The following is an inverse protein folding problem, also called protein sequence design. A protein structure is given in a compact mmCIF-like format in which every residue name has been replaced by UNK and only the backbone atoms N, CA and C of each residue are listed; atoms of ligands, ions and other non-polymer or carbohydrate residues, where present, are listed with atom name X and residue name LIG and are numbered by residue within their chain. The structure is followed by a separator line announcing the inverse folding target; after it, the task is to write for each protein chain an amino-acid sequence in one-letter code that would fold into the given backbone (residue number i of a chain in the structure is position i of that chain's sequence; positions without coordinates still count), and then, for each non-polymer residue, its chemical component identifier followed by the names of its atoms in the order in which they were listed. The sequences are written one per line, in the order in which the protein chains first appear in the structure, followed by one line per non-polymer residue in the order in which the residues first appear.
data_IF_513845262643
#
_entry.id   IF_513845262643
#
_cell.length_a   1.000
_cell.length_b   1.000
_cell.length_c   1.000
_cell.angle_alpha   90.00
_cell.angle_beta   90.00
_cell.angle_gamma   90.00
#
_symmetry.space_group_name_H-M   'P 1'
#
loop_
_entity.id
_entity.type
_entity.pdbx_description
1 polymer ?
#
# COMPACT_ATOMS: atom_id res chain seq x y z
N UNK A 1 12.29 7.75 4.47
CA UNK A 1 11.26 6.91 3.78
C UNK A 1 10.58 7.37 2.39
N UNK A 2 11.12 6.87 0.94
CA UNK A 2 10.07 7.69 0.08
C UNK A 2 9.61 6.44 -0.95
N UNK A 3 8.19 6.97 -0.69
CA UNK A 3 6.86 6.22 -1.62
C UNK A 3 7.22 6.21 -2.87
N UNK A 4 7.49 5.42 -3.67
CA UNK A 4 7.70 5.98 -5.23
C UNK A 4 6.30 6.12 -5.64
N UNK A 5 6.65 7.71 -6.48
CA UNK A 5 5.30 8.33 -6.84
C UNK A 5 3.87 7.76 -7.41
N UNK A 6 4.26 6.99 -8.39
CA UNK A 6 3.70 5.83 -9.02
C UNK A 6 3.01 5.12 -8.25
N UNK A 7 2.87 4.47 -7.37
CA UNK A 7 2.23 3.77 -6.38
C UNK A 7 1.40 5.02 -5.37
N UNK A 8 1.77 5.75 -4.65
CA UNK A 8 0.68 7.12 -4.74
C UNK A 8 -0.48 7.10 -5.66
N UNK A 9 0.60 7.38 -7.12
CA UNK A 9 -0.68 7.58 -7.51
C UNK A 9 -1.62 7.30 -8.29
N UNK A 10 -1.30 5.74 -8.34
CA UNK A 10 -2.18 4.59 -7.88
C UNK A 10 -3.14 4.25 -6.90
N UNK A 11 -2.83 4.80 -5.85
CA UNK A 11 -3.97 4.31 -4.73
C UNK A 11 -4.93 5.72 -4.37
N UNK A 12 -4.30 6.74 -4.72
CA UNK A 12 -5.02 8.08 -4.97
C UNK A 12 -5.64 7.99 -5.76
N UNK A 13 -5.49 7.26 -7.12
CA UNK A 13 -6.95 7.00 -8.04
C UNK A 13 -8.03 6.15 -7.84
N UNK A 14 -8.17 5.37 -6.35
CA UNK A 14 -8.60 4.58 -5.92
C UNK A 14 -10.00 5.61 -5.21
N UNK A 15 -9.79 6.39 -4.84
CA UNK A 15 -10.85 7.50 -4.42
C UNK A 15 -10.66 7.35 -3.30
N UNK A 16 -11.78 7.65 -2.12
CA UNK A 16 -11.58 7.91 -0.67
C UNK A 16 -11.11 6.99 0.10
N UNK A 17 -10.28 6.31 0.71
CA UNK A 17 -10.00 5.05 1.69
C UNK A 17 -8.66 4.74 0.82
N UNK A 18 -8.09 5.46 0.14
CA UNK A 18 -6.49 4.53 -0.56
C UNK A 18 -5.53 4.82 0.40
N UNK A 19 -5.70 5.43 1.71
CA UNK A 19 -4.63 5.02 2.48
C UNK A 19 -5.09 4.23 3.01
N UNK A 20 -6.34 3.66 3.98
CA UNK A 20 -6.61 2.28 4.34
C UNK A 20 -6.08 1.14 3.61
N UNK A 21 -6.37 1.59 2.31
CA UNK A 21 -6.16 -0.15 1.04
C UNK A 21 -4.84 0.05 1.07
N UNK A 22 -4.20 1.04 1.23
CA UNK A 22 -2.32 0.91 0.83
C UNK A 22 -1.81 0.66 2.26
N UNK A 23 -2.31 0.41 3.37
CA UNK A 23 -2.02 0.12 4.49
C UNK A 23 -2.16 -1.48 4.66
N UNK A 24 -3.82 -1.69 4.25
CA UNK A 24 -4.08 -3.34 4.35
C UNK A 24 -3.34 -3.78 3.42
N UNK A 25 -2.84 -3.24 2.50
CA UNK A 25 -1.59 -4.53 1.30
C UNK A 25 -0.59 -4.23 1.51
N UNK A 26 -0.21 -3.36 2.10
CA UNK A 26 1.59 -3.03 3.13
C UNK A 26 1.40 -4.66 4.18
N UNK A 27 0.42 -4.33 5.23
CA UNK A 27 0.17 -5.46 5.90
C UNK A 27 0.26 -7.06 5.60
N UNK A 28 -0.65 -7.23 4.52
CA UNK A 28 -0.34 -8.16 3.49
C UNK A 28 0.91 -8.86 2.94
N UNK A 29 1.20 -7.95 2.73
CA UNK A 29 3.08 -7.89 1.87
C UNK A 29 3.61 -8.55 2.99
N UNK A 30 3.62 -7.79 4.36
CA UNK A 30 4.60 -8.17 5.01
C UNK A 30 4.47 -9.47 5.84
N UNK A 31 2.72 -9.83 5.99
CA UNK A 31 2.45 -11.04 6.99
C UNK A 31 3.04 -12.22 5.81
N UNK A 32 3.02 -11.64 4.47
CA UNK A 32 3.66 -12.90 3.62
C UNK A 32 4.97 -12.70 3.46
N UNK A 33 6.04 -11.91 3.82
CA UNK A 33 7.11 -11.56 3.57
C UNK A 33 7.66 -12.39 4.96
N UNK A 34 7.39 -12.55 5.94
CA UNK A 34 7.73 -12.55 7.10
C UNK A 34 7.43 -14.36 7.98
N UNK A 35 6.85 -14.56 7.12
CA UNK A 35 6.22 -16.23 6.95
C UNK A 35 7.41 -16.93 6.68
N UNK A 36 8.74 -16.28 6.52
CA UNK A 36 9.97 -17.18 6.08
C UNK A 36 10.79 -18.18 6.78
#
# INVERSE_FOLDING_TARGET
MRYSPEVLAYFRATGAGWQTRMDDALREYVSQKTAA
#
